data_IF_222397575934
#
_entry.id   IF_222397575934
#
_cell.length_a   1.000
_cell.length_b   1.000
_cell.length_c   1.000
_cell.angle_alpha   90.00
_cell.angle_beta   90.00
_cell.angle_gamma   90.00
#
_symmetry.space_group_name_H-M   'P 1'
#
loop_
_entity.id
_entity.type
_entity.pdbx_description
1 polymer ?
#
# COMPACT_ATOMS: atom_id res chain seq x y z
N UNK A 1 13.71 -3.74 22.86
CA UNK A 1 14.76 -2.50 22.77
C UNK A 1 13.53 -1.91 21.82
N UNK A 2 12.61 -0.98 21.83
CA UNK A 2 12.11 -0.06 20.40
C UNK A 2 12.64 0.64 20.01
N UNK A 3 13.50 0.96 18.92
CA UNK A 3 14.16 1.35 18.74
C UNK A 3 13.50 2.25 17.50
N UNK A 4 13.29 3.57 17.99
CA UNK A 4 12.58 4.74 17.00
C UNK A 4 13.23 4.31 15.66
N UNK A 5 11.80 4.79 14.28
CA UNK A 5 12.14 4.11 13.29
C UNK A 5 13.21 5.39 13.26
N UNK A 6 13.96 5.25 12.07
CA UNK A 6 14.94 6.51 11.19
C UNK A 6 13.79 6.93 10.62
N UNK A 7 13.86 8.10 10.54
CA UNK A 7 13.40 8.84 9.55
C UNK A 7 14.03 10.27 8.75
N UNK A 8 13.89 9.80 7.03
CA UNK A 8 14.53 10.94 6.46
C UNK A 8 13.40 11.44 5.46
N UNK A 9 13.16 13.32 5.59
CA UNK A 9 12.49 13.51 5.22
C UNK A 9 12.87 14.22 3.39
N UNK A 10 12.08 14.02 2.33
CA UNK A 10 12.18 14.48 1.40
C UNK A 10 11.55 15.45 1.13
N UNK A 11 12.44 16.87 0.53
CA UNK A 11 11.66 17.35 0.29
C UNK A 11 11.38 17.94 -1.28
N UNK A 12 10.64 18.83 -1.80
CA UNK A 12 10.22 19.21 -3.42
C UNK A 12 8.80 20.04 -2.78
N UNK A 13 8.10 19.88 -4.40
CA UNK A 13 6.78 20.67 -4.55
C UNK A 13 6.01 19.83 -3.78
N UNK A 14 5.78 17.90 -3.52
CA UNK A 14 5.02 17.15 -2.35
C UNK A 14 5.83 16.60 -1.94
N UNK A 15 6.38 16.69 -0.29
CA UNK A 15 7.06 16.09 0.49
C UNK A 15 6.60 15.11 0.98
N UNK A 16 7.12 14.07 1.57
CA UNK A 16 7.05 13.08 2.58
C UNK A 16 8.28 12.37 3.39
N UNK A 17 8.06 11.68 4.40
CA UNK A 17 8.63 11.02 4.79
C UNK A 17 8.98 9.47 4.69
N UNK A 18 10.57 8.89 4.36
CA UNK A 18 10.78 7.71 4.72
C UNK A 18 11.18 7.09 6.21
N UNK A 19 10.46 6.14 6.43
CA UNK A 19 10.50 5.54 7.98
C UNK A 19 11.32 4.43 7.35
N UNK A 20 12.63 3.79 8.38
CA UNK A 20 13.05 2.70 8.09
C UNK A 20 13.68 2.60 9.79
N UNK A 21 13.16 0.86 9.87
CA UNK A 21 12.99 0.21 11.08
C UNK A 21 12.53 -1.03 11.03
N UNK A 22 13.20 -2.56 11.78
CA UNK A 22 12.41 -3.91 11.34
C UNK A 22 11.05 -3.45 11.37
N UNK A 23 10.41 -4.15 10.96
CA UNK A 23 8.72 -4.59 11.45
C UNK A 23 7.75 -3.68 10.97
N UNK A 24 8.06 -2.50 10.46
CA UNK A 24 7.05 -1.56 10.18
C UNK A 24 6.06 -2.06 9.10
N UNK A 25 5.99 -2.95 8.54
CA UNK A 25 4.71 -2.92 7.96
C UNK A 25 3.91 -4.01 8.66
N UNK A 26 3.85 -4.11 9.99
CA UNK A 26 2.98 -4.19 11.11
C UNK A 26 2.33 -2.95 11.65
N UNK A 27 2.99 -2.16 11.54
CA UNK A 27 2.40 -0.88 12.26
C UNK A 27 1.38 0.16 11.38
N UNK A 28 0.00 -0.69 11.71
CA UNK A 28 -0.85 0.04 11.19
C UNK A 28 -1.10 1.17 11.32
N UNK A 29 -0.83 1.95 12.08
CA UNK A 29 -0.99 3.58 12.57
C UNK A 29 0.30 4.30 11.39
N UNK A 30 1.00 3.90 11.06
CA UNK A 30 2.38 4.62 9.97
C UNK A 30 1.68 4.48 9.24
N UNK A 31 1.20 3.16 8.26
CA UNK A 31 0.31 2.68 7.41
C UNK A 31 -0.63 3.72 6.79
N UNK A 32 -1.70 3.83 8.04
CA UNK A 32 -2.86 4.67 7.96
C UNK A 32 -2.62 5.64 8.25
N UNK A 33 -2.05 6.73 8.46
CA UNK A 33 -1.44 7.99 8.56
C UNK A 33 -1.30 8.73 6.84
N UNK A 34 -0.96 7.62 6.22
CA UNK A 34 -0.81 8.11 4.42
C UNK A 34 -2.39 7.94 3.78
N UNK A 35 -3.56 7.14 4.08
CA UNK A 35 -4.47 6.88 3.79
C UNK A 35 -5.40 8.25 3.92
N UNK A 36 -5.95 8.81 3.52
CA UNK A 36 -6.85 9.70 3.25
C UNK A 36 -7.90 9.64 2.72
N UNK A 37 -8.89 8.90 2.05
CA UNK A 37 -10.18 8.17 1.85
C UNK A 37 -10.30 6.81 3.03
N UNK A 38 -11.03 6.14 2.72
CA UNK A 38 -11.92 5.06 2.84
C UNK A 38 -11.53 3.74 1.34
N UNK A 39 -10.64 4.17 0.54
CA UNK A 39 -10.29 2.81 -0.13
C UNK A 39 -8.54 3.19 -0.72
N UNK A 40 -8.62 1.37 -0.13
CA UNK A 40 -6.79 1.19 -0.21
C UNK A 40 -6.72 0.13 -1.67
N UNK A 41 -5.85 0.23 -2.71
CA UNK A 41 -5.72 -1.16 -3.37
C UNK A 41 -4.03 -1.39 -3.22
N UNK A 42 -4.43 -2.58 -2.20
CA UNK A 42 -2.80 -3.07 -2.28
C UNK A 42 -2.59 -4.06 -3.59
N UNK A 43 -1.36 -3.36 -3.95
CA UNK A 43 -0.90 -3.90 -5.42
C UNK A 43 0.75 -4.43 -5.11
N UNK A 44 0.73 -5.55 -5.71
CA UNK A 44 1.74 -6.05 -5.10
C UNK A 44 2.49 -7.56 -6.59
N UNK A 45 3.09 -7.67 -6.87
CA UNK A 45 3.78 -9.08 -7.28
C UNK A 45 3.16 -10.20 -7.17
N UNK A 46 3.46 -11.60 -7.66
CA UNK A 46 2.95 -12.58 -7.32
C UNK A 46 4.02 -13.41 -6.29
N UNK A 47 4.98 -12.89 -6.52
CA UNK A 47 6.23 -13.62 -5.28
C UNK A 47 6.37 -13.08 -4.04
N UNK A 48 5.78 -11.51 -3.73
CA UNK A 48 5.86 -10.73 -2.53
C UNK A 48 4.48 -10.82 -2.22
N UNK A 49 3.54 -11.22 -2.58
CA UNK A 49 1.87 -10.75 -2.15
C UNK A 49 1.74 -12.08 -1.17
N UNK A 50 2.43 -13.55 -1.51
CA UNK A 50 2.02 -14.71 -0.58
C UNK A 50 2.45 -14.38 0.63
N UNK A 51 3.86 -13.16 0.83
CA UNK A 51 5.00 -12.94 1.73
C UNK A 51 4.30 -12.04 2.79
N UNK A 52 3.64 -10.85 2.36
CA UNK A 52 3.52 -9.82 3.10
C UNK A 52 2.06 -9.03 2.72
N UNK A 53 1.37 -9.53 1.85
CA UNK A 53 -0.10 -8.82 1.54
C UNK A 53 -1.10 -8.89 2.90
N UNK A 54 -1.07 -10.02 3.16
CA UNK A 54 -2.32 -10.78 4.56
C UNK A 54 -1.78 -10.33 5.63
N UNK A 55 -0.51 -9.48 5.95
CA UNK A 55 -0.05 -8.81 7.17
C UNK A 55 -0.30 -7.10 7.04
N UNK A 56 0.00 -6.60 5.97
CA UNK A 56 -0.38 -5.24 5.60
C UNK A 56 -1.64 -4.85 5.88
N UNK A 57 -2.73 -6.25 5.03
CA UNK A 57 -4.14 -5.62 4.70
C UNK A 57 -4.48 -5.89 6.40
N UNK A 58 -4.11 -6.84 7.24
CA UNK A 58 -4.62 -6.98 8.55
C UNK A 58 -4.15 -5.87 9.40
N UNK A 59 -2.74 -5.27 9.02
CA UNK A 59 -2.61 -3.97 10.37
C UNK A 59 -3.23 -3.04 9.86
N UNK A 60 -3.55 -2.82 8.87
CA UNK A 60 -4.22 -1.81 8.07
C UNK A 60 -6.07 -1.95 8.34
N UNK A 61 -6.39 -2.95 8.15
CA UNK A 61 -7.80 -2.87 8.87
C UNK A 61 -7.76 -2.72 10.93
N UNK A 62 -7.09 -3.41 11.45
CA UNK A 62 -6.61 -2.91 12.50
C UNK A 62 -6.91 -1.99 12.83
N UNK A 63 -5.72 -0.93 11.99
CA UNK A 63 -5.53 0.05 12.68
C UNK A 63 -7.15 1.51 12.31
N UNK A 64 -7.66 0.93 11.10
CA UNK A 64 -8.71 1.51 10.56
C UNK A 64 -9.65 0.32 10.08
N UNK A 65 -11.02 -0.12 10.90
CA UNK A 65 -11.79 -0.72 10.35
C UNK A 65 -12.57 -0.79 8.94
N UNK A 66 -12.84 1.01 9.15
CA UNK A 66 -14.05 1.63 8.32
C UNK A 66 -12.84 1.26 6.76
N UNK A 67 -12.05 1.10 6.11
CA UNK A 67 -11.22 1.02 4.78
C UNK A 67 -12.06 -0.21 3.69
N UNK A 68 -11.98 0.15 3.26
CA UNK A 68 -12.12 -0.64 1.69
C UNK A 68 -10.98 -1.30 1.14
N UNK A 69 -10.43 -2.21 1.40
CA UNK A 69 -9.26 -2.75 1.26
C UNK A 69 -9.59 -3.63 -0.04
N UNK A 70 -8.93 -3.59 -1.48
CA UNK A 70 -8.90 -4.62 -2.31
C UNK A 70 -7.62 -4.77 -2.63
N UNK A 71 -7.05 -5.73 -3.57
CA UNK A 71 -5.91 -6.19 -3.62
C UNK A 71 -5.75 -6.26 -5.21
N UNK A 72 -4.42 -6.38 -5.67
CA UNK A 72 -4.08 -6.44 -7.42
C UNK A 72 -2.85 -6.95 -7.24
N UNK A 73 -2.76 -8.33 -7.98
CA UNK A 73 -1.55 -9.54 -7.95
C UNK A 73 -1.43 -9.27 -9.68
N UNK A 74 0.09 -8.74 -10.20
CA UNK A 74 0.60 -9.09 -11.21
C UNK A 74 2.08 -9.93 -10.67
N UNK A 75 2.08 -10.58 -12.63
CA UNK A 75 3.29 -11.59 -12.15
C UNK A 75 4.65 -10.53 -12.30
N UNK A 76 5.27 -11.36 -11.75
CA UNK A 76 7.07 -10.90 -10.63
C UNK A 76 7.58 -10.33 -12.28
N UNK A 77 8.62 -9.29 -11.79
CA UNK A 77 9.79 -8.64 -13.16
C UNK A 77 9.32 -7.85 -13.85
N UNK A 78 10.42 -7.21 -14.49
CA UNK A 78 10.43 -6.07 -15.38
C UNK A 78 9.10 -6.24 -16.57
N UNK A 79 9.10 -7.32 -17.01
CA UNK A 79 8.18 -8.00 -18.08
C UNK A 79 6.79 -7.15 -17.72
N UNK A 80 6.68 -7.53 -16.79
CA UNK A 80 4.80 -6.79 -16.14
C UNK A 80 4.37 -5.25 -16.47
N UNK A 81 5.33 -4.50 -16.15
CA UNK A 81 5.49 -2.93 -16.07
C UNK A 81 5.07 -2.62 -17.71
N UNK A 82 3.87 -3.24 -17.95
CA UNK A 82 3.17 -2.87 -19.66
C UNK A 82 1.68 -1.87 -18.93
N UNK A 83 1.37 -1.32 -19.95
CA UNK A 83 -0.21 -1.00 -19.80
C UNK A 83 -1.10 -1.22 -19.70
N UNK A 84 -1.10 -2.57 -19.80
CA UNK A 84 -2.19 -3.94 -19.80
C UNK A 84 -1.93 -4.19 -18.63
N UNK A 85 -0.88 -4.60 -17.83
CA UNK A 85 -1.28 -4.84 -16.31
C UNK A 85 -1.78 -3.45 -15.42
N UNK A 86 -1.22 -2.52 -15.88
CA UNK A 86 -1.58 -0.85 -14.94
C UNK A 86 -3.18 -0.82 -15.50
N UNK A 87 -3.53 -1.19 -16.60
CA UNK A 87 -5.06 -0.99 -16.48
C UNK A 87 -5.74 -2.41 -15.92
N UNK A 88 -4.97 -3.55 -15.89
CA UNK A 88 -5.85 -3.74 -14.75
C UNK A 88 -5.68 -3.57 -13.26
N UNK A 89 -4.59 -2.61 -12.94
CA UNK A 89 -4.79 -1.98 -11.33
C UNK A 89 -5.89 -0.90 -11.65
N UNK A 90 -6.26 -0.38 -12.69
CA UNK A 90 -7.49 0.56 -12.94
C UNK A 90 -8.71 0.13 -13.06
N UNK A 91 -9.14 -1.33 -13.54
CA UNK A 91 -9.67 -2.40 -13.33
C UNK A 91 -10.44 -2.63 -12.18
N UNK A 92 -9.63 -2.61 -11.25
CA UNK A 92 -9.53 -3.40 -9.98
C UNK A 92 -9.84 -2.16 -8.55
N UNK A 93 -9.79 -0.93 -9.27
CA UNK A 93 -9.97 0.82 -8.48
C UNK A 93 -11.22 0.48 -8.78
N UNK A 94 -11.67 0.50 -10.22
CA UNK A 94 -13.02 0.34 -10.61
C UNK A 94 -13.97 -0.40 -9.58
N UNK A 95 -13.40 -1.55 -9.42
CA UNK A 95 -14.40 -2.67 -9.14
C UNK A 95 -14.70 -2.45 -7.26
N UNK A 96 -13.64 -1.31 -6.96
CA UNK A 96 -13.61 -1.37 -5.65
C UNK A 96 -14.38 -0.35 -5.32
N UNK A 97 -14.92 0.61 -6.11
CA UNK A 97 -16.18 1.39 -6.59
C UNK A 97 -14.65 2.56 -5.71
N UNK A 98 -13.59 3.01 -5.79
CA UNK A 98 -12.69 3.18 -5.34
C UNK A 98 -13.12 4.95 -5.68
N UNK A 99 -12.99 5.81 -4.82
CA UNK A 99 -12.76 7.52 -5.38
C UNK A 99 -11.40 8.05 -5.43
N UNK A 100 -11.47 9.23 -6.22
CA UNK A 100 -10.09 10.20 -6.29
C UNK A 100 -9.39 10.07 -4.98
N UNK A 101 -9.82 10.15 -3.83
CA UNK A 101 -8.60 10.32 -2.46
C UNK A 101 -8.35 8.44 -2.31
N UNK A 102 -8.55 7.47 -3.08
CA UNK A 102 -8.11 6.28 -3.11
C UNK A 102 -6.52 6.33 -2.85
N UNK A 103 -5.99 5.66 -1.80
CA UNK A 103 -4.34 5.28 -1.56
C UNK A 103 -4.30 3.63 -2.27
N UNK A 104 -3.60 3.67 -2.77
CA UNK A 104 -2.97 2.14 -3.95
C UNK A 104 -1.22 2.27 -2.98
#
# INVERSE_FOLDING_TARGET
MSNAPRTVAVGGVSPYLIHIAPGLLGDGGLLAGAVRGRHVLLVSDDTVAPLYLAGVRAALQDARPDLQIGQHVIPAGEASKTLHHFGGAIDALATLGATRDACV
#
